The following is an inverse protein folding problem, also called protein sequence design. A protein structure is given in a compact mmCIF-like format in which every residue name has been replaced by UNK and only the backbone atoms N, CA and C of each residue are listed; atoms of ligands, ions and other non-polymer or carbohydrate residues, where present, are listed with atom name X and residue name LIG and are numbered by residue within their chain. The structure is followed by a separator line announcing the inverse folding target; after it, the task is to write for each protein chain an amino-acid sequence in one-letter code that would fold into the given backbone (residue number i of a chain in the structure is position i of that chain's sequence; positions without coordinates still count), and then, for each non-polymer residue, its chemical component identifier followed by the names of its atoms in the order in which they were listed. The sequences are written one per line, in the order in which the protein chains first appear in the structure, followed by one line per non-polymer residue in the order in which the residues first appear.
data_IF_438563606495
#
_entry.id   IF_438563606495
#
_cell.length_a   1.000
_cell.length_b   1.000
_cell.length_c   1.000
_cell.angle_alpha   90.00
_cell.angle_beta   90.00
_cell.angle_gamma   90.00
#
_symmetry.space_group_name_H-M   'P 1'
#
loop_
_entity.id
_entity.type
_entity.pdbx_description
1 polymer ?
#
# COMPACT_ATOMS: atom_id res chain seq x y z
N UNK A 1 -30.71 -1.00 -15.24
CA UNK A 1 -29.06 -0.85 -14.75
C UNK A 1 -28.11 -1.04 -13.65
N UNK A 2 -28.49 -2.29 -12.52
CA UNK A 2 -28.34 -2.24 -11.46
C UNK A 2 -26.65 -2.54 -11.19
N UNK A 3 -26.47 -1.14 -10.59
CA UNK A 3 -24.96 -1.20 -9.91
C UNK A 3 -24.45 -1.64 -8.86
N UNK A 4 -23.82 -2.26 -9.42
CA UNK A 4 -22.70 -2.95 -8.63
C UNK A 4 -21.93 -2.11 -7.46
N UNK A 5 -22.43 -2.30 -6.60
CA UNK A 5 -21.70 -1.47 -5.74
C UNK A 5 -20.85 -1.78 -5.00
N UNK A 6 -19.83 -2.96 -5.42
CA UNK A 6 -18.73 -3.76 -4.55
C UNK A 6 -18.01 -4.47 -5.16
N UNK A 7 -17.54 -3.61 -6.30
CA UNK A 7 -16.29 -3.87 -7.18
C UNK A 7 -15.07 -3.49 -6.50
N UNK A 8 -14.05 -3.83 -6.56
CA UNK A 8 -13.16 -3.67 -6.30
C UNK A 8 -12.92 -2.64 -7.71
N UNK A 9 -11.32 -1.57 -7.75
CA UNK A 9 -10.78 -1.54 -8.80
C UNK A 9 -9.62 -2.82 -9.50
N UNK A 10 -9.90 -2.64 -11.19
CA UNK A 10 -8.73 -3.89 -11.30
C UNK A 10 -7.24 -3.65 -10.63
N UNK A 11 -6.98 -4.76 -10.32
CA UNK A 11 -5.81 -5.29 -9.61
C UNK A 11 -5.77 -5.11 -7.72
N UNK A 12 -6.55 -4.65 -7.42
CA UNK A 12 -7.12 -4.58 -5.87
C UNK A 12 -7.86 -5.94 -5.72
N UNK A 13 -7.17 -6.72 -4.78
CA UNK A 13 -8.05 -7.41 -4.03
C UNK A 13 -8.11 -7.40 -2.44
N UNK A 14 -9.69 -8.09 -2.25
CA UNK A 14 -9.76 -8.51 -0.81
C UNK A 14 -9.05 -9.84 -0.65
N UNK A 15 -8.51 -9.69 1.15
CA UNK A 15 -7.81 -10.81 1.50
C UNK A 15 -8.70 -11.08 2.34
N UNK A 16 -9.71 -12.04 2.84
CA UNK A 16 -10.34 -12.72 3.57
C UNK A 16 -10.38 -13.90 4.56
N UNK A 17 -11.24 -14.55 5.23
CA UNK A 17 -11.01 -15.44 6.21
C UNK A 17 -9.70 -16.38 6.50
N UNK A 18 -9.54 -17.51 5.76
CA UNK A 18 -7.97 -17.92 5.82
C UNK A 18 -6.68 -17.42 5.56
N UNK A 19 -6.84 -16.68 4.24
CA UNK A 19 -6.30 -16.28 3.26
C UNK A 19 -5.59 -14.74 4.31
N UNK A 20 -6.20 -13.73 5.00
CA UNK A 20 -5.66 -12.92 5.52
C UNK A 20 -5.07 -13.30 6.77
N UNK A 21 -5.80 -14.09 7.45
CA UNK A 21 -5.06 -14.96 8.88
C UNK A 21 -3.72 -15.59 8.29
N UNK A 22 -3.20 -15.76 7.37
CA UNK A 22 -2.23 -16.74 6.68
C UNK A 22 -1.06 -15.37 6.41
N UNK A 23 -1.46 -14.40 5.85
CA UNK A 23 -1.37 -13.08 5.44
C UNK A 23 -0.37 -12.50 6.78
N UNK A 24 -1.46 -12.58 7.84
CA UNK A 24 -1.27 -11.71 9.38
C UNK A 24 -0.24 -12.38 9.74
N UNK A 25 0.14 -13.77 9.92
CA UNK A 25 1.05 -14.56 10.73
C UNK A 25 2.08 -14.38 10.24
N UNK A 26 2.21 -14.05 8.96
CA UNK A 26 3.63 -13.93 8.23
C UNK A 26 4.22 -12.58 8.12
N UNK A 27 3.51 -11.73 8.39
CA UNK A 27 3.43 -9.92 8.52
C UNK A 27 4.41 -9.92 10.16
N UNK A 28 3.31 -10.89 11.23
CA UNK A 28 3.97 -10.87 12.93
C UNK A 28 5.28 -11.56 12.91
N UNK A 29 5.82 -12.47 12.15
CA UNK A 29 6.38 -13.24 12.56
C UNK A 29 7.81 -12.55 11.29
N UNK A 30 7.62 -11.63 10.66
CA UNK A 30 8.79 -10.23 10.39
C UNK A 30 8.96 -9.64 11.27
N UNK A 31 7.87 -9.14 11.48
CA UNK A 31 8.06 -7.89 12.57
C UNK A 31 9.10 -8.44 14.00
N UNK A 32 8.68 -9.85 14.31
CA UNK A 32 8.78 -9.94 15.57
C UNK A 32 10.71 -10.54 15.47
N UNK A 33 11.12 -10.56 14.00
CA UNK A 33 12.36 -11.16 13.78
C UNK A 33 13.22 -9.72 13.79
N UNK A 34 12.31 -8.74 13.03
CA UNK A 34 13.34 -7.49 12.97
C UNK A 34 13.43 -6.60 14.36
N UNK A 35 12.68 -6.69 15.16
CA UNK A 35 12.41 -6.62 16.07
C UNK A 35 13.62 -6.81 17.48
N UNK A 36 14.51 -7.99 17.00
CA UNK A 36 15.18 -8.69 17.53
C UNK A 36 16.26 -8.26 17.30
N UNK A 37 16.27 -7.58 16.17
CA UNK A 37 17.91 -6.75 15.55
C UNK A 37 17.59 -5.54 16.19
N UNK A 38 16.89 -5.16 16.67
CA UNK A 38 16.72 -3.51 17.51
C UNK A 38 15.94 -2.98 16.54
N UNK A 39 15.37 -3.02 15.23
CA UNK A 39 14.71 -1.97 14.68
C UNK A 39 13.03 -2.14 15.09
N UNK A 40 12.49 -0.84 14.72
CA UNK A 40 11.81 -0.41 15.53
C UNK A 40 10.16 0.19 13.95
N UNK A 41 8.82 -0.51 14.42
CA UNK A 41 7.98 -0.62 13.28
C UNK A 41 7.58 0.74 13.48
N UNK A 42 7.58 1.26 12.16
CA UNK A 42 7.10 2.54 11.77
C UNK A 42 5.57 2.33 10.62
N UNK A 43 4.67 3.19 10.56
CA UNK A 43 3.63 2.88 9.53
C UNK A 43 3.94 4.52 8.89
N UNK A 44 4.12 4.20 7.68
CA UNK A 44 4.76 5.82 6.56
C UNK A 44 3.43 5.74 5.78
N UNK A 45 2.96 7.52 5.23
CA UNK A 45 1.88 7.93 4.75
C UNK A 45 1.82 7.13 3.88
N UNK A 46 0.58 6.33 2.89
CA UNK A 46 0.11 5.60 2.05
C UNK A 46 0.07 6.52 0.75
N UNK A 47 0.24 7.73 1.13
CA UNK A 47 0.18 8.51 -0.15
C UNK A 47 1.15 9.77 0.05
N UNK A 48 1.77 10.01 -0.86
CA UNK A 48 2.92 11.75 -0.58
C UNK A 48 2.76 11.98 -2.24
N UNK A 49 2.95 13.11 -1.90
CA UNK A 49 3.02 14.35 -3.22
C UNK A 49 4.06 13.76 -4.43
N UNK A 50 3.41 13.78 -5.69
CA UNK A 50 4.26 13.36 -6.65
C UNK A 50 5.98 13.93 -6.53
N UNK A 51 5.81 15.06 -6.68
CA UNK A 51 7.28 15.55 -6.57
C UNK A 51 8.17 15.37 -5.53
N UNK A 52 7.75 14.62 -4.50
CA UNK A 52 8.56 14.33 -3.31
C UNK A 52 8.73 12.95 -3.86
N UNK A 53 7.82 11.80 -4.39
CA UNK A 53 8.47 10.64 -4.67
C UNK A 53 9.40 10.24 -5.59
N UNK A 54 8.84 11.18 -7.00
CA UNK A 54 9.56 11.05 -8.21
C UNK A 54 11.00 11.74 -7.71
N UNK A 55 11.52 12.51 -6.90
CA UNK A 55 12.58 13.19 -6.38
C UNK A 55 13.80 12.19 -5.89
N UNK A 56 13.74 10.63 -5.96
CA UNK A 56 14.75 9.86 -5.68
C UNK A 56 14.63 8.27 -6.96
N UNK A 57 13.66 8.47 -7.47
CA UNK A 57 13.30 7.22 -8.33
C UNK A 57 13.29 6.87 -9.34
N UNK A 58 13.54 8.07 -10.41
CA UNK A 58 13.95 7.85 -11.78
C UNK A 58 12.01 7.79 -12.48
N UNK A 59 12.13 7.46 -14.05
CA UNK A 59 10.98 8.00 -15.17
C UNK A 59 10.04 6.23 -14.93
N UNK A 60 10.82 5.45 -13.98
CA UNK A 60 9.89 4.11 -13.86
C UNK A 60 9.06 3.91 -13.00
N UNK A 61 9.75 4.42 -12.19
CA UNK A 61 8.47 4.49 -10.98
C UNK A 61 7.05 5.45 -11.18
N UNK A 62 7.19 6.42 -11.75
CA UNK A 62 6.19 7.48 -12.62
C UNK A 62 5.20 6.59 -12.60
N UNK A 63 5.34 5.71 -13.90
CA UNK A 63 4.52 4.65 -14.82
C UNK A 63 4.53 3.65 -14.03
N UNK A 64 4.49 2.98 -12.56
CA UNK A 64 3.85 2.09 -11.73
C UNK A 64 3.71 2.76 -10.62
N UNK A 65 3.20 4.30 -10.70
CA UNK A 65 2.26 4.87 -9.22
C UNK A 65 1.15 5.41 -9.69
N UNK A 66 0.46 4.73 -9.08
CA UNK A 66 -1.27 5.01 -9.23
C UNK A 66 -1.19 6.62 -8.23
N UNK A 67 -1.60 7.24 -9.52
CA UNK A 67 -2.19 9.16 -9.02
C UNK A 67 -3.32 9.30 -9.12
N UNK A 68 -3.42 9.70 -7.99
CA UNK A 68 -4.92 10.74 -7.52
C UNK A 68 -4.84 12.23 -7.62
N UNK A 69 -5.64 13.28 -8.47
CA UNK A 69 -5.66 13.88 -8.01
C UNK A 69 -6.23 14.25 -7.05
N UNK A 70 -5.71 15.67 -5.76
CA UNK A 70 -6.36 15.70 -4.41
C UNK A 70 -7.27 17.09 -5.49
N UNK A 71 -8.40 17.24 -5.03
CA UNK A 71 -9.42 18.00 -5.99
C UNK A 71 -9.39 19.43 -4.33
N UNK A 72 -8.53 19.52 -3.70
CA UNK A 72 -8.42 20.86 -2.67
C UNK A 72 -7.15 21.80 -2.81
N UNK A 73 -6.42 20.66 -2.99
CA UNK A 73 -4.66 21.09 -3.74
C UNK A 73 -4.06 20.92 -4.89
N UNK A 74 -4.59 20.10 -5.47
CA UNK A 74 -3.68 19.78 -6.96
C UNK A 74 -3.33 18.76 -7.24
#
# INVERSE_FOLDING_TARGET
MQQQSWLLPDGIVELTGYSAQKLERIRRTLLDLYQSWGYSLIFPPLVEFLDSLIAGAGDELELQTFKVTDQISG
#
